data_IF_791243858227
#
_entry.id   IF_791243858227
#
_cell.length_a   1.000
_cell.length_b   1.000
_cell.length_c   1.000
_cell.angle_alpha   90.00
_cell.angle_beta   90.00
_cell.angle_gamma   90.00
#
_symmetry.space_group_name_H-M   'P 1'
#
loop_
_entity.id
_entity.type
_entity.pdbx_description
1 polymer ?
#
# COMPACT_ATOMS: atom_id res chain seq x y z
N UNK A 1 9.72 -10.64 -26.45
CA UNK A 1 10.51 -9.84 -25.45
C UNK A 1 10.27 -9.50 -24.21
N UNK A 2 12.10 -9.64 -23.52
CA UNK A 2 11.54 -9.88 -22.45
C UNK A 2 11.31 -8.07 -21.30
N UNK A 3 10.48 -8.58 -20.65
CA UNK A 3 10.47 -6.90 -19.87
C UNK A 3 11.61 -7.05 -18.65
N UNK A 4 12.86 -6.41 -18.98
CA UNK A 4 13.72 -6.18 -18.30
C UNK A 4 13.73 -4.52 -17.57
N UNK A 5 13.18 -5.76 -16.20
CA UNK A 5 12.70 -4.44 -14.73
C UNK A 5 14.22 -3.63 -14.67
N UNK A 6 14.12 -2.16 -15.09
CA UNK A 6 15.17 -1.26 -14.68
C UNK A 6 15.39 -1.14 -12.96
N UNK A 7 15.84 -2.11 -12.10
CA UNK A 7 15.77 -1.76 -10.84
C UNK A 7 17.00 -0.40 -10.70
N UNK A 8 16.88 0.37 -9.48
CA UNK A 8 17.71 1.53 -8.84
C UNK A 8 18.95 1.23 -8.48
N UNK A 9 20.05 1.55 -8.82
CA UNK A 9 21.72 1.06 -8.87
C UNK A 9 21.63 1.79 -7.28
N UNK A 10 22.11 1.21 -6.33
CA UNK A 10 22.37 1.87 -5.20
C UNK A 10 23.87 2.02 -5.40
N UNK A 11 24.69 3.19 -5.16
CA UNK A 11 26.07 3.23 -4.78
C UNK A 11 26.67 3.29 -3.39
N UNK A 12 27.32 2.22 -3.25
CA UNK A 12 28.12 1.68 -1.69
C UNK A 12 29.48 2.19 -1.31
N UNK A 13 28.94 4.13 -1.65
CA UNK A 13 30.12 4.65 -1.54
C UNK A 13 30.33 4.92 0.16
N UNK A 14 31.58 4.38 0.67
CA UNK A 14 32.15 4.95 1.97
C UNK A 14 33.01 5.72 1.65
N UNK A 15 32.47 7.28 2.07
CA UNK A 15 32.96 8.41 2.52
C UNK A 15 34.39 8.09 3.81
N UNK A 16 35.70 8.93 3.35
CA UNK A 16 36.84 8.83 4.20
C UNK A 16 36.76 9.53 5.90
N UNK A 17 35.95 10.44 5.45
CA UNK A 17 35.65 11.05 6.43
C UNK A 17 34.82 11.54 7.44
N UNK A 18 33.55 11.20 6.87
CA UNK A 18 32.25 10.98 7.21
C UNK A 18 32.09 10.39 8.31
N UNK A 19 31.57 10.78 9.82
CA UNK A 19 31.28 9.85 10.96
C UNK A 19 29.87 9.78 11.32
N UNK A 20 28.84 9.92 10.40
CA UNK A 20 27.59 9.82 10.27
C UNK A 20 27.20 8.82 9.94
N UNK A 21 25.71 7.67 10.20
CA UNK A 21 25.06 7.05 9.71
C UNK A 21 24.55 7.03 8.11
N UNK A 22 25.31 6.47 7.26
CA UNK A 22 24.81 6.49 5.71
C UNK A 22 25.72 7.15 4.97
N UNK A 23 25.37 7.66 3.73
CA UNK A 23 26.36 8.33 2.95
C UNK A 23 26.11 9.75 2.62
N UNK A 24 26.91 10.93 3.11
CA UNK A 24 26.23 11.97 2.78
C UNK A 24 26.21 12.41 1.27
N UNK A 25 26.43 11.69 0.47
CA UNK A 25 26.14 12.25 -0.92
C UNK A 25 24.39 11.37 -1.52
N UNK A 26 24.14 10.88 -0.98
CA UNK A 26 22.92 10.13 -0.65
C UNK A 26 21.80 11.30 -1.33
N UNK A 27 21.28 10.94 -2.52
CA UNK A 27 20.62 11.91 -2.84
C UNK A 27 18.67 11.59 -1.73
N UNK A 28 18.34 11.73 -0.98
CA UNK A 28 17.25 11.10 -0.13
C UNK A 28 16.12 12.17 -0.34
N UNK A 29 15.11 12.61 -0.34
CA UNK A 29 14.45 13.55 -0.19
C UNK A 29 14.12 13.75 1.48
N UNK A 30 13.56 14.31 2.30
CA UNK A 30 13.52 15.13 3.41
C UNK A 30 12.45 14.10 4.02
N UNK A 31 11.24 13.53 3.59
CA UNK A 31 10.27 12.80 3.77
C UNK A 31 10.18 11.37 3.03
N UNK A 32 11.90 10.96 2.96
CA UNK A 32 11.47 9.10 2.23
C UNK A 32 11.36 8.82 3.46
N UNK A 33 11.69 8.64 4.52
CA UNK A 33 12.40 8.35 5.73
C UNK A 33 10.78 7.25 6.28
N UNK A 34 9.69 8.74 6.40
CA UNK A 34 7.82 8.82 6.39
C UNK A 34 7.44 8.41 5.56
N UNK A 35 8.14 7.76 4.42
CA UNK A 35 7.03 7.59 3.64
C UNK A 35 7.25 5.93 3.29
N UNK A 36 6.38 5.08 3.73
CA UNK A 36 6.38 3.58 3.56
C UNK A 36 6.10 3.20 2.26
N UNK A 37 4.99 3.64 1.66
CA UNK A 37 4.34 3.97 0.30
C UNK A 37 5.25 4.14 -0.97
N UNK A 38 6.02 5.44 -0.85
CA UNK A 38 6.58 5.76 -2.08
C UNK A 38 8.35 4.95 -1.88
N UNK A 39 8.76 4.43 -3.48
CA UNK A 39 9.54 3.86 -3.07
C UNK A 39 9.92 3.17 -4.36
N UNK A 40 10.22 1.53 -4.29
CA UNK A 40 10.51 0.74 -4.87
C UNK A 40 9.59 -0.03 -5.61
N UNK A 41 9.23 0.32 -7.09
CA UNK A 41 8.24 -0.84 -7.38
C UNK A 41 7.80 -1.73 -7.40
N UNK A 42 7.02 -2.00 -6.49
CA UNK A 42 5.82 -3.21 -5.86
C UNK A 42 5.06 -3.92 -6.75
N UNK A 43 5.22 -5.05 -6.64
CA UNK A 43 3.93 -5.83 -7.62
C UNK A 43 3.08 -5.59 -6.89
N UNK A 44 1.67 -5.97 -7.52
CA UNK A 44 0.87 -6.06 -6.91
C UNK A 44 0.17 -6.46 -5.75
N UNK A 45 0.96 -7.67 -5.43
CA UNK A 45 0.59 -8.25 -4.04
C UNK A 45 1.70 -7.32 -3.47
N UNK A 46 2.79 -6.75 -3.56
CA UNK A 46 3.82 -6.08 -2.13
C UNK A 46 2.91 -4.68 -1.95
N UNK A 47 2.26 -4.42 -3.05
CA UNK A 47 1.39 -3.55 -2.37
C UNK A 47 0.44 -3.25 -1.50
N UNK A 48 -0.45 -4.66 -1.67
CA UNK A 48 -1.18 -5.15 -0.79
C UNK A 48 -0.68 -5.51 0.67
N UNK A 49 0.14 -6.02 0.50
CA UNK A 49 1.25 -6.18 1.50
C UNK A 49 1.50 -5.13 2.54
N UNK A 50 1.96 -4.07 2.27
CA UNK A 50 2.07 -2.69 2.55
C UNK A 50 1.38 -1.89 3.13
N UNK A 51 -0.39 -2.16 2.34
CA UNK A 51 -1.14 -0.97 2.22
C UNK A 51 -2.05 -2.02 4.21
N UNK A 52 -1.62 -3.20 4.10
CA UNK A 52 -2.01 -4.34 5.38
C UNK A 52 -1.34 -3.81 6.48
N UNK A 53 -0.21 -3.75 6.30
CA UNK A 53 0.83 -3.19 7.47
C UNK A 53 0.97 -2.23 7.76
N UNK A 54 0.52 -1.38 6.87
CA UNK A 54 0.24 0.33 7.18
C UNK A 54 -1.30 0.60 8.12
N UNK A 55 -1.79 -0.04 7.58
CA UNK A 55 -3.48 0.43 8.02
C UNK A 55 -2.96 -0.82 9.71
N UNK A 56 -2.40 -1.79 9.87
CA UNK A 56 -2.39 -2.59 10.94
C UNK A 56 -1.30 -1.27 11.94
N UNK A 57 -0.42 -0.88 11.51
CA UNK A 57 0.24 0.86 12.24
C UNK A 57 0.15 1.40 12.42
N UNK A 58 -0.95 1.88 11.73
CA UNK A 58 -1.71 3.43 12.29
C UNK A 58 -1.74 3.63 13.79
N UNK A 59 -1.34 5.17 14.09
CA UNK A 59 -1.51 5.38 15.48
C UNK A 59 -2.49 5.19 16.35
N UNK A 60 -3.51 5.46 15.79
CA UNK A 60 -5.59 5.01 15.91
C UNK A 60 -5.87 3.77 16.57
N UNK A 61 -4.95 3.12 15.83
CA UNK A 61 -5.47 0.89 16.32
C UNK A 61 -6.27 0.46 15.63
N UNK A 62 -6.36 0.78 14.40
CA UNK A 62 -7.31 -0.06 13.97
C UNK A 62 -8.46 -0.03 13.06
N UNK A 63 -9.33 -0.88 12.45
CA UNK A 63 -10.33 -0.17 11.83
C UNK A 63 -11.22 1.18 11.51
N UNK A 64 -10.78 2.15 10.92
CA UNK A 64 -11.76 3.05 10.81
C UNK A 64 -13.01 2.99 10.46
N UNK A 65 -14.34 3.15 11.35
CA UNK A 65 -15.58 3.43 10.92
C UNK A 65 -15.72 3.85 9.50
N UNK A 66 -15.36 5.19 8.54
CA UNK A 66 -15.09 5.81 7.48
C UNK A 66 -14.67 4.16 6.28
N UNK A 67 -13.65 3.56 7.27
CA UNK A 67 -13.43 2.43 5.94
C UNK A 67 -14.53 1.86 4.95
N UNK A 68 -15.09 1.31 6.52
CA UNK A 68 -16.00 0.16 6.23
C UNK A 68 -16.97 0.85 5.44
N UNK A 69 -17.46 1.92 6.35
CA UNK A 69 -18.57 2.41 5.41
C UNK A 69 -18.22 3.05 3.68
N UNK A 70 -16.72 3.12 3.11
CA UNK A 70 -16.52 3.31 2.25
C UNK A 70 -16.38 1.71 1.58
N UNK A 71 -16.34 1.20 2.09
CA UNK A 71 -16.32 -0.35 0.98
C UNK A 71 -17.69 -0.72 1.02
N UNK A 72 -18.10 -0.44 2.08
CA UNK A 72 -19.73 -0.84 1.83
C UNK A 72 -20.38 -0.50 0.38
N UNK A 73 -20.35 1.01 0.64
CA UNK A 73 -20.66 1.68 -0.31
C UNK A 73 -19.97 1.59 -1.68
N UNK A 74 -18.86 1.51 -1.81
CA UNK A 74 -18.53 0.77 -2.79
C UNK A 74 -18.56 -0.52 -3.74
N UNK A 75 -19.40 -1.95 -2.65
CA UNK A 75 -19.53 -2.80 -2.79
C UNK A 75 -21.14 -2.88 -3.34
N UNK A 76 -21.96 -1.94 -2.34
CA UNK A 76 -23.18 -2.26 -2.90
C UNK A 76 -23.69 -1.05 -4.28
N UNK A 77 -22.44 -0.35 -4.81
CA UNK A 77 -22.45 0.40 -6.09
C UNK A 77 -22.01 -0.13 -7.42
N UNK A 78 -21.16 -1.53 -6.71
CA UNK A 78 -20.79 -2.43 -7.82
C UNK A 78 -22.13 -3.00 -7.96
N UNK A 79 -22.39 -4.11 -7.25
CA UNK A 79 -23.51 -4.66 -7.21
C UNK A 79 -25.30 -4.55 -8.16
N UNK A 80 -25.12 -2.61 -8.10
CA UNK A 80 -26.26 -2.50 -8.48
C UNK A 80 -26.08 -2.19 -9.99
N UNK A 81 -24.68 -1.79 -10.03
CA UNK A 81 -24.32 -1.79 -11.90
C UNK A 81 -24.32 -3.18 -12.22
N UNK A 82 -24.24 -4.33 -11.53
CA UNK A 82 -24.64 -5.81 -12.28
C UNK A 82 -26.42 -6.11 -12.02
N UNK A 83 -27.15 -5.43 -11.74
CA UNK A 83 -28.59 -5.71 -11.30
C UNK A 83 -28.48 -7.06 -10.38
N UNK A 84 -27.67 -7.00 -9.63
CA UNK A 84 -27.25 -8.01 -8.93
C UNK A 84 -28.04 -8.83 -7.56
N UNK A 85 -29.16 -9.64 -7.53
CA UNK A 85 -29.92 -10.26 -6.82
C UNK A 85 -29.34 -10.36 -5.37
N UNK A 86 -30.15 -10.12 -4.29
CA UNK A 86 -29.60 -9.72 -2.97
C UNK A 86 -30.23 -11.33 -2.27
N UNK A 87 -31.40 -11.46 -3.09
CA UNK A 87 -32.05 -12.04 -2.59
C UNK A 87 -31.81 -13.53 -2.56
N UNK A 88 -30.91 -13.81 -3.00
CA UNK A 88 -29.79 -14.97 -3.20
C UNK A 88 -29.68 -15.61 -1.88
N UNK A 89 -29.26 -14.79 -1.20
CA UNK A 89 -28.99 -14.77 0.78
C UNK A 89 -30.06 -15.22 1.54
N UNK A 90 -31.15 -14.76 1.06
CA UNK A 90 -32.39 -14.82 2.04
C UNK A 90 -32.72 -16.07 2.15
N UNK A 91 -33.04 -16.65 3.26
CA UNK A 91 -33.71 -18.14 3.35
C UNK A 91 -34.87 -18.30 2.97
N UNK A 92 -35.21 -18.93 2.12
CA UNK A 92 -36.90 -19.35 1.78
C UNK A 92 -37.20 -19.58 3.25
N UNK A 93 -38.37 -18.38 3.45
CA UNK A 93 -39.31 -19.11 4.87
C UNK A 93 -40.40 -19.93 4.05
N UNK A 94 -40.36 -21.39 4.53
CA UNK A 94 -41.83 -22.03 3.94
C UNK A 94 -42.84 -21.74 4.85
#
# INVERSE_FOLDING_TARGET
MGFIKKEKRNFDYKPLYYKGEGSPYELKHRFDEFRTSVGEKKNLKGKFNVAINEFKASENGGFNKTIIIIIAVLVLGFLFLIDFDISIFLPLNN
#
